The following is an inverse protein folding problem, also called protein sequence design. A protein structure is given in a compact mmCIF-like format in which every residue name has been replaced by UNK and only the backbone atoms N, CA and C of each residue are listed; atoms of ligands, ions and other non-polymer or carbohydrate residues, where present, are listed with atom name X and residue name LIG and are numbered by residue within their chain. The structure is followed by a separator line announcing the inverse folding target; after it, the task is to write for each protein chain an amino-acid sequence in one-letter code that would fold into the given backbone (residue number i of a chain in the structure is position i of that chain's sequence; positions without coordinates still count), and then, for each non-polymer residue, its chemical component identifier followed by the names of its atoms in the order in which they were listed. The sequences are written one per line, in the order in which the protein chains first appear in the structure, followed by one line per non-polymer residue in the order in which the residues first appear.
data_IF_198846226238
#
_entry.id   IF_198846226238
#
_cell.length_a   1.000
_cell.length_b   1.000
_cell.length_c   1.000
_cell.angle_alpha   90.00
_cell.angle_beta   90.00
_cell.angle_gamma   90.00
#
_symmetry.space_group_name_H-M   'P 1'
#
loop_
_entity.id
_entity.type
_entity.pdbx_description
1 polymer ?
#
# COMPACT_ATOMS: atom_id res chain seq x y z
N UNK A 1 4.47 17.89 6.22
CA UNK A 1 6.10 18.49 6.00
C UNK A 1 6.87 17.78 4.66
N UNK A 2 6.75 19.28 4.40
CA UNK A 2 7.55 19.42 2.92
C UNK A 2 8.86 19.59 3.42
N UNK A 3 9.48 18.75 2.37
CA UNK A 3 10.82 18.27 2.34
C UNK A 3 11.19 19.28 1.58
N UNK A 4 12.46 20.46 1.41
CA UNK A 4 12.76 21.08 0.81
C UNK A 4 13.88 20.32 0.44
N UNK A 5 14.17 20.35 -1.17
CA UNK A 5 15.39 20.39 -1.85
C UNK A 5 16.35 21.02 -1.44
N UNK A 6 17.68 21.33 -0.82
CA UNK A 6 18.49 21.75 -0.65
C UNK A 6 19.34 22.30 -2.07
N UNK A 7 20.05 23.51 -2.27
CA UNK A 7 20.56 23.74 -3.46
C UNK A 7 21.63 22.70 -4.17
N UNK A 8 22.20 21.76 -3.44
CA UNK A 8 22.88 20.69 -3.95
C UNK A 8 21.59 19.59 -4.61
N UNK A 9 20.43 19.40 -4.38
CA UNK A 9 19.14 18.55 -5.06
C UNK A 9 18.86 19.60 -6.01
N UNK A 10 19.05 20.88 -5.90
CA UNK A 10 18.42 21.87 -7.42
C UNK A 10 19.32 21.56 -8.14
N UNK A 11 20.77 21.07 -8.03
CA UNK A 11 21.73 21.65 -8.86
C UNK A 11 21.92 19.87 -9.58
N UNK A 12 21.44 18.98 -8.74
CA UNK A 12 21.32 17.81 -9.87
C UNK A 12 20.68 17.15 -10.34
N UNK A 13 18.95 18.07 -10.22
CA UNK A 13 17.90 17.70 -10.80
C UNK A 13 18.28 18.98 -12.19
N UNK A 14 18.99 20.21 -12.22
CA UNK A 14 19.06 20.99 -13.31
C UNK A 14 19.93 20.38 -14.30
N UNK A 15 21.06 19.28 -13.83
CA UNK A 15 22.25 18.28 -14.71
C UNK A 15 21.62 17.50 -15.75
N UNK A 16 20.52 16.82 -14.39
CA UNK A 16 19.95 15.79 -15.39
C UNK A 16 18.81 16.05 -16.43
N UNK A 17 18.02 17.04 -16.33
CA UNK A 17 17.10 17.76 -17.51
C UNK A 17 18.16 18.40 -18.41
N UNK A 18 19.40 18.77 -18.37
CA UNK A 18 20.20 18.73 -19.86
C UNK A 18 20.75 17.99 -20.20
N UNK A 19 20.64 16.78 -19.11
CA UNK A 19 21.29 15.27 -20.35
C UNK A 19 20.21 14.71 -20.96
N UNK A 20 18.94 14.84 -20.48
CA UNK A 20 17.36 14.23 -21.12
C UNK A 20 17.12 15.07 -22.34
N UNK A 21 17.18 16.25 -22.69
CA UNK A 21 16.28 17.45 -23.52
C UNK A 21 16.67 17.21 -24.43
N UNK A 22 18.21 17.19 -24.66
CA UNK A 22 18.97 18.05 -26.22
C UNK A 22 19.66 17.17 -26.78
N UNK A 23 19.24 16.64 -27.90
CA UNK A 23 20.10 15.38 -28.95
C UNK A 23 20.97 16.61 -29.31
N UNK A 24 22.25 16.03 -29.38
CA UNK A 24 23.74 16.46 -29.70
C UNK A 24 23.68 17.02 -31.02
N UNK A 25 24.34 18.45 -30.78
CA UNK A 25 24.74 19.71 -32.09
C UNK A 25 25.82 19.52 -31.80
N UNK A 26 26.74 18.83 -32.90
CA UNK A 26 27.86 18.64 -33.20
C UNK A 26 28.28 20.23 -33.95
N UNK A 27 29.10 20.80 -32.88
CA UNK A 27 29.71 22.10 -33.51
C UNK A 27 30.61 21.31 -33.55
N UNK A 28 31.52 21.53 -34.96
CA UNK A 28 33.13 21.74 -35.43
C UNK A 28 34.10 22.47 -34.75
N UNK A 29 35.11 22.58 -34.58
CA UNK A 29 35.39 23.42 -33.67
C UNK A 29 36.67 23.88 -34.94
N UNK A 30 36.21 24.47 -35.50
CA UNK A 30 37.51 25.16 -36.68
C UNK A 30 39.14 25.57 -35.96
N UNK A 31 40.42 25.17 -35.84
CA UNK A 31 41.21 25.54 -35.67
C UNK A 31 41.61 27.27 -36.03
N UNK A 32 41.68 28.14 -35.37
CA UNK A 32 43.01 29.38 -35.56
C UNK A 32 43.20 29.39 -34.78
N UNK A 33 44.95 29.16 -34.34
CA UNK A 33 45.66 29.84 -33.47
C UNK A 33 45.93 31.03 -34.15
N UNK A 34 46.16 32.25 -32.72
CA UNK A 34 47.28 33.18 -32.86
C UNK A 34 47.70 33.32 -31.39
N UNK A 35 48.73 33.66 -31.33
CA UNK A 35 49.79 33.71 -29.96
C UNK A 35 49.72 34.88 -29.32
N UNK A 36 49.78 35.51 -28.70
CA UNK A 36 50.66 36.98 -27.93
C UNK A 36 51.78 36.64 -26.52
N UNK A 37 52.67 37.27 -26.45
CA UNK A 37 53.68 37.12 -26.14
C UNK A 37 53.73 37.80 -25.31
N UNK A 38 53.92 38.16 -24.00
CA UNK A 38 54.32 39.37 -22.65
C UNK A 38 55.61 40.11 -23.03
N UNK A 39 55.43 41.31 -23.02
CA UNK A 39 56.83 42.11 -22.24
C UNK A 39 56.58 43.64 -22.86
N UNK A 40 57.37 44.78 -22.22
CA UNK A 40 57.72 45.53 -21.98
C UNK A 40 57.32 47.24 -22.12
N UNK A 41 57.19 47.78 -20.60
CA UNK A 41 57.74 48.79 -19.59
C UNK A 41 57.78 50.18 -20.64
N UNK A 42 57.84 51.23 -19.54
CA UNK A 42 57.63 53.13 -19.75
C UNK A 42 56.63 53.49 -19.96
N UNK A 43 55.97 54.43 -19.19
CA UNK A 43 56.39 55.94 -18.37
C UNK A 43 55.95 56.77 -18.19
N UNK A 44 55.67 57.21 -17.16
CA UNK A 44 55.68 59.06 -17.31
C UNK A 44 54.52 59.89 -17.48
N UNK A 45 53.80 60.15 -16.47
CA UNK A 45 52.88 61.42 -15.64
C UNK A 45 52.22 62.42 -16.22
N UNK A 46 51.22 62.82 -15.45
CA UNK A 46 50.97 64.32 -15.37
C UNK A 46 49.58 64.77 -15.70
N UNK A 47 48.29 64.28 -14.25
CA UNK A 47 47.44 65.76 -14.35
C UNK A 47 45.70 65.66 -14.49
N UNK A 48 45.73 65.91 -13.27
CA UNK A 48 44.49 67.06 -12.99
C UNK A 48 43.10 66.49 -13.15
N UNK A 49 42.34 66.60 -11.81
CA UNK A 49 40.74 66.77 -11.75
C UNK A 49 40.20 67.80 -11.95
N UNK A 50 39.15 67.85 -13.10
CA UNK A 50 38.89 69.25 -13.75
C UNK A 50 37.63 68.89 -14.75
N UNK A 51 36.46 68.89 -14.14
CA UNK A 51 34.76 69.67 -14.54
C UNK A 51 34.54 69.44 -15.74
N UNK A 52 33.57 68.97 -16.17
CA UNK A 52 32.40 70.08 -16.77
C UNK A 52 32.58 69.86 -18.41
N UNK A 53 31.75 68.67 -19.33
CA UNK A 53 30.68 69.28 -20.22
C UNK A 53 29.18 68.31 -19.68
N UNK A 54 28.71 68.97 -18.84
CA UNK A 54 27.34 68.94 -18.68
C UNK A 54 26.57 69.18 -20.39
N UNK A 55 26.37 68.04 -21.20
CA UNK A 55 25.76 68.42 -22.18
C UNK A 55 24.11 68.30 -21.66
N UNK A 56 23.90 69.99 -21.96
CA UNK A 56 22.76 70.32 -20.97
C UNK A 56 21.85 70.66 -22.43
N UNK A 57 21.42 69.46 -23.17
CA UNK A 57 20.31 70.46 -24.34
C UNK A 57 19.31 68.70 -24.73
N UNK A 58 19.90 67.43 -23.58
CA UNK A 58 18.33 67.12 -23.67
C UNK A 58 17.18 67.21 -23.19
N UNK A 59 16.54 68.62 -24.14
CA UNK A 59 15.37 69.13 -23.76
C UNK A 59 14.22 67.96 -23.31
N UNK A 60 14.05 67.36 -22.66
CA UNK A 60 12.69 66.37 -23.13
C UNK A 60 11.43 66.47 -22.48
N UNK A 61 11.30 68.09 -22.65
CA UNK A 61 9.74 69.18 -22.18
C UNK A 61 8.87 68.45 -23.17
N UNK A 62 9.15 68.24 -23.94
CA UNK A 62 7.61 67.53 -25.00
C UNK A 62 8.29 65.60 -25.23
N UNK A 63 8.47 64.96 -24.43
CA UNK A 63 8.49 63.72 -24.56
C UNK A 63 7.19 63.40 -23.69
N UNK A 64 6.07 62.99 -24.14
CA UNK A 64 5.27 62.44 -23.85
C UNK A 64 5.60 60.83 -22.98
N UNK A 65 5.59 61.05 -21.67
CA UNK A 65 6.49 59.95 -20.97
C UNK A 65 5.25 58.74 -20.88
N UNK A 66 4.17 58.44 -21.23
CA UNK A 66 3.34 57.61 -21.63
C UNK A 66 3.68 56.48 -22.32
N UNK A 67 4.22 55.58 -21.83
CA UNK A 67 4.76 54.60 -22.78
C UNK A 67 3.40 53.17 -22.96
N UNK A 68 2.48 53.73 -23.32
CA UNK A 68 1.33 52.80 -23.24
C UNK A 68 1.85 51.77 -24.40
N UNK A 69 2.13 50.60 -23.75
CA UNK A 69 1.91 49.22 -24.62
C UNK A 69 0.57 48.28 -25.20
N UNK A 70 -0.25 48.50 -26.03
CA UNK A 70 -1.09 48.04 -26.69
C UNK A 70 -2.13 48.33 -25.80
N UNK A 71 -3.59 48.52 -26.09
CA UNK A 71 -4.85 49.07 -25.67
C UNK A 71 -5.09 48.13 -24.13
N UNK A 72 -5.81 49.23 -23.40
CA UNK A 72 -7.16 48.99 -22.50
C UNK A 72 -6.45 48.49 -21.12
N UNK A 73 -5.19 47.91 -21.30
CA UNK A 73 -4.88 47.38 -19.68
C UNK A 73 -3.48 47.38 -19.34
N UNK A 74 -2.38 48.45 -19.70
CA UNK A 74 -1.28 48.61 -19.42
C UNK A 74 -0.78 50.14 -19.02
N UNK A 75 -0.57 51.06 -18.06
CA UNK A 75 -0.33 51.97 -17.76
C UNK A 75 1.00 51.70 -16.77
N UNK A 76 1.61 52.57 -17.06
CA UNK A 76 3.05 52.66 -15.95
C UNK A 76 2.98 53.72 -15.69
N UNK A 77 3.02 54.31 -14.19
CA UNK A 77 3.18 55.15 -13.53
C UNK A 77 5.00 55.89 -13.63
N UNK A 78 4.71 57.22 -14.17
CA UNK A 78 5.93 57.94 -14.93
C UNK A 78 6.57 58.69 -13.19
N UNK A 79 7.77 58.75 -13.10
CA UNK A 79 8.29 59.49 -11.93
C UNK A 79 7.97 59.57 -10.47
N UNK A 80 8.50 57.89 -10.06
CA UNK A 80 9.05 57.70 -9.08
C UNK A 80 10.00 56.76 -8.72
N UNK A 81 11.01 57.17 -8.09
CA UNK A 81 11.88 56.48 -7.32
C UNK A 81 11.75 54.84 -6.73
N UNK A 82 10.45 55.00 -6.65
CA UNK A 82 9.80 53.67 -5.92
C UNK A 82 9.59 52.68 -6.29
N UNK A 83 9.87 51.36 -5.72
CA UNK A 83 9.81 50.34 -6.23
C UNK A 83 8.19 49.80 -7.09
N UNK A 84 8.19 49.64 -8.46
CA UNK A 84 7.28 49.58 -8.86
C UNK A 84 6.31 48.06 -8.29
N UNK A 85 5.70 47.78 -7.44
CA UNK A 85 4.56 46.59 -7.42
C UNK A 85 4.26 45.84 -8.55
N UNK A 86 4.07 44.37 -9.17
CA UNK A 86 3.54 44.21 -9.70
C UNK A 86 2.20 44.20 -9.47
N UNK A 87 1.18 44.25 -8.55
CA UNK A 87 0.04 44.42 -7.90
C UNK A 87 -0.19 45.87 -8.70
N UNK A 88 0.76 46.71 -8.61
CA UNK A 88 0.51 48.19 -9.20
C UNK A 88 0.27 47.98 -11.29
N UNK A 89 0.59 46.96 -11.54
CA UNK A 89 0.57 47.05 -13.04
C UNK A 89 -0.56 46.06 -13.16
N UNK A 90 -0.42 44.91 -12.72
CA UNK A 90 -1.32 43.82 -13.32
C UNK A 90 -2.25 43.60 -11.68
N UNK A 91 -3.30 43.84 -11.72
CA UNK A 91 -4.86 43.69 -11.00
C UNK A 91 -4.46 42.63 -10.16
N UNK A 92 -3.72 42.11 -9.41
CA UNK A 92 -3.64 41.00 -8.89
C UNK A 92 -4.60 40.53 -7.65
N UNK A 93 -5.39 41.39 -7.20
CA UNK A 93 -6.76 41.04 -6.87
C UNK A 93 -7.84 40.28 -7.38
N UNK A 94 -7.78 39.44 -8.08
CA UNK A 94 -8.36 38.54 -9.39
C UNK A 94 -7.93 37.26 -9.49
N UNK A 95 -6.61 36.99 -8.88
CA UNK A 95 -5.61 36.07 -9.11
C UNK A 95 -5.73 35.14 -7.97
N UNK A 96 -6.58 33.52 -8.28
CA UNK A 96 -6.59 32.53 -7.46
C UNK A 96 -5.13 31.82 -7.00
N UNK A 97 -4.22 31.90 -7.71
CA UNK A 97 -3.22 31.44 -7.68
C UNK A 97 -1.73 32.02 -7.55
N UNK A 98 -2.02 33.49 -7.71
CA UNK A 98 -0.50 34.23 -6.97
C UNK A 98 -1.26 35.00 -5.76
N UNK A 99 0.02 34.78 -4.86
CA UNK A 99 -0.31 35.63 -3.69
C UNK A 99 1.24 36.47 -3.25
N UNK A 100 0.88 37.71 -2.64
CA UNK A 100 2.48 38.21 -2.01
C UNK A 100 3.06 37.70 -0.45
N UNK A 101 3.85 37.42 -0.51
CA UNK A 101 4.39 36.79 0.80
C UNK A 101 4.82 37.87 1.56
N UNK A 102 4.85 37.79 2.95
CA UNK A 102 5.38 38.78 4.10
C UNK A 102 6.41 39.36 3.66
N UNK A 103 7.57 39.06 2.70
CA UNK A 103 8.43 39.79 2.28
C UNK A 103 8.17 40.61 1.28
N UNK A 104 7.32 40.64 0.90
CA UNK A 104 7.38 41.02 -0.81
C UNK A 104 7.22 40.35 -1.88
N UNK A 105 7.51 38.90 -1.88
CA UNK A 105 7.54 38.18 -2.96
C UNK A 105 6.59 37.52 -3.48
N UNK A 106 6.39 37.44 -4.86
CA UNK A 106 5.05 36.86 -5.88
C UNK A 106 5.40 35.34 -5.27
N UNK A 107 4.44 34.64 -5.36
CA UNK A 107 4.08 33.10 -4.77
C UNK A 107 2.91 32.72 -6.01
N UNK A 108 3.44 31.64 -6.43
CA UNK A 108 2.26 31.12 -7.46
C UNK A 108 1.76 29.58 -6.22
N UNK A 109 0.40 29.60 -5.68
CA UNK A 109 -0.44 28.92 -5.07
C UNK A 109 -1.19 28.18 -5.74
N UNK A 110 -0.92 26.87 -6.21
CA UNK A 110 -1.88 26.17 -6.69
C UNK A 110 -2.55 25.09 -5.42
N UNK A 111 -3.70 25.34 -4.47
CA UNK A 111 -3.73 23.94 -3.78
C UNK A 111 -4.72 23.24 -4.97
N UNK A 112 -4.05 21.89 -4.78
CA UNK A 112 -4.27 20.65 -5.76
C UNK A 112 -5.92 20.28 -5.50
N UNK A 113 -6.62 20.66 -6.36
CA UNK A 113 -8.02 20.28 -6.41
C UNK A 113 -7.87 18.63 -5.42
N UNK A 114 -8.89 17.48 -4.68
CA UNK A 114 -9.07 16.80 -4.78
C UNK A 114 -8.63 15.59 -5.44
N UNK A 115 -7.57 15.48 -5.73
CA UNK A 115 -6.79 14.79 -6.96
C UNK A 115 -7.78 13.30 -6.19
N UNK A 116 -9.15 12.59 -7.83
CA UNK A 116 -8.85 11.35 -7.45
C UNK A 116 -7.66 10.33 -7.48
N UNK A 117 -8.04 9.55 -6.86
CA UNK A 117 -6.68 8.36 -6.86
C UNK A 117 -6.12 7.92 -7.85
N UNK A 118 -4.94 7.99 -8.21
CA UNK A 118 -4.95 7.37 -9.39
C UNK A 118 -4.96 6.02 -9.00
N UNK A 119 -5.45 4.87 -9.82
CA UNK A 119 -5.34 3.67 -9.69
C UNK A 119 -4.23 2.69 -10.77
N UNK A 120 -3.20 3.36 -10.68
CA UNK A 120 -1.95 2.77 -11.42
C UNK A 120 -2.15 1.01 -11.61
N UNK A 121 -2.33 0.58 -12.79
CA UNK A 121 -2.59 -0.35 -13.00
C UNK A 121 -0.92 -1.22 -12.93
N UNK A 122 -1.20 -1.72 -11.77
CA UNK A 122 0.29 -2.84 -11.26
C UNK A 122 -0.05 -4.43 -12.40
N UNK A 123 0.70 -4.65 -13.34
CA UNK A 123 1.02 -5.75 -13.37
C UNK A 123 0.28 -7.09 -12.22
N UNK A 124 -0.43 -7.73 -12.81
CA UNK A 124 -1.37 -8.93 -12.07
C UNK A 124 0.06 -10.11 -11.01
N UNK A 125 -0.14 -9.70 -9.76
CA UNK A 125 0.63 -10.79 -8.98
C UNK A 125 0.26 -11.83 -9.23
N UNK A 126 0.81 -12.85 -9.53
CA UNK A 126 0.70 -14.36 -9.57
C UNK A 126 1.33 -14.92 -8.55
N UNK A 127 0.69 -15.74 -7.08
CA UNK A 127 1.24 -16.50 -5.93
C UNK A 127 1.18 -17.68 -6.59
N UNK A 128 1.98 -18.89 -6.29
CA UNK A 128 1.89 -20.04 -6.64
C UNK A 128 1.24 -20.69 -5.82
N UNK A 129 0.87 -21.42 -6.19
CA UNK A 129 0.13 -22.61 -5.38
C UNK A 129 0.35 -23.07 -4.30
N UNK A 130 -0.62 -22.96 -3.02
CA UNK A 130 0.05 -23.35 -1.73
C UNK A 130 0.05 -24.52 -1.54
N UNK A 131 1.85 -24.07 -0.67
CA UNK A 131 1.87 -25.80 0.03
C UNK A 131 1.16 -25.86 1.20
N UNK A 132 0.18 -26.84 1.22
CA UNK A 132 -0.64 -27.48 2.86
C UNK A 132 -0.12 -28.50 3.12
N UNK A 133 0.11 -28.57 4.65
CA UNK A 133 -0.11 -29.68 5.41
C UNK A 133 -1.22 -29.68 5.88
N UNK A 134 -1.85 -30.66 5.83
CA UNK A 134 -2.73 -31.64 6.65
C UNK A 134 -2.72 -32.46 7.53
N UNK A 135 -1.64 -32.48 8.04
CA UNK A 135 -1.18 -33.76 8.23
C UNK A 135 -1.29 -33.72 9.95
N UNK A 136 -2.03 -32.80 10.70
CA UNK A 136 -3.06 -32.24 11.73
C UNK A 136 -4.06 -33.22 12.47
N UNK A 137 -4.46 -33.59 13.75
CA UNK A 137 -5.25 -33.60 14.04
C UNK A 137 -5.50 -33.29 15.77
N UNK A 138 -6.72 -33.03 15.90
CA UNK A 138 -7.08 -32.74 17.05
C UNK A 138 -7.97 -33.59 17.66
N UNK A 139 -6.67 -34.22 18.62
CA UNK A 139 -7.28 -35.44 19.73
C UNK A 139 -8.41 -34.74 20.78
N UNK A 140 -9.72 -35.75 20.80
CA UNK A 140 -10.49 -35.63 22.20
C UNK A 140 -10.36 -36.50 23.25
N UNK A 141 -10.43 -35.71 24.61
CA UNK A 141 -10.64 -36.48 25.82
C UNK A 141 -12.24 -36.39 26.43
N UNK A 142 -12.43 -37.48 26.07
CA UNK A 142 -13.58 -37.46 27.04
C UNK A 142 -13.37 -37.44 28.59
N UNK A 143 -14.70 -36.79 29.50
CA UNK A 143 -14.30 -36.66 30.96
C UNK A 143 -14.85 -38.26 31.61
N UNK A 144 -14.38 -38.50 32.50
CA UNK A 144 -14.47 -40.08 33.35
C UNK A 144 -15.71 -40.14 33.32
N UNK A 145 -16.59 -41.70 33.41
CA UNK A 145 -17.79 -42.18 33.71
C UNK A 145 -17.81 -42.61 35.18
N UNK A 146 -18.58 -42.65 35.81
CA UNK A 146 -19.27 -43.34 37.03
C UNK A 146 -19.32 -44.88 36.14
N UNK A 147 -18.90 -45.89 36.68
CA UNK A 147 -19.63 -47.25 36.52
C UNK A 147 -21.16 -47.15 35.82
N UNK A 148 -21.55 -48.19 35.07
CA UNK A 148 -22.74 -48.30 34.07
C UNK A 148 -23.38 -47.07 33.90
N UNK A 149 -23.00 -45.87 33.70
CA UNK A 149 -23.58 -44.91 32.65
C UNK A 149 -23.30 -45.10 31.33
N UNK A 150 -23.97 -45.45 30.19
CA UNK A 150 -24.14 -45.78 28.84
C UNK A 150 -24.44 -44.33 28.01
N UNK A 151 -25.09 -43.46 28.50
CA UNK A 151 -25.39 -42.48 27.86
C UNK A 151 -25.51 -41.45 28.39
N UNK A 152 -24.88 -40.59 28.51
CA UNK A 152 -24.87 -39.07 29.04
C UNK A 152 -24.91 -37.81 28.48
N UNK A 153 -25.52 -36.91 29.36
CA UNK A 153 -25.98 -35.44 28.78
C UNK A 153 -24.99 -34.74 30.18
N UNK A 154 -24.10 -33.91 29.82
CA UNK A 154 -23.38 -33.42 30.55
C UNK A 154 -23.77 -31.67 31.14
N UNK A 155 -23.98 -31.30 32.36
CA UNK A 155 -24.10 -29.98 32.11
C UNK A 155 -23.14 -29.08 32.03
N UNK A 156 -22.19 -29.40 31.73
CA UNK A 156 -21.37 -28.71 30.95
C UNK A 156 -20.77 -29.18 29.63
N UNK A 157 -20.72 -28.25 28.80
CA UNK A 157 -20.20 -29.16 27.63
C UNK A 157 -18.86 -29.44 27.49
N UNK A 158 -18.42 -30.44 26.43
CA UNK A 158 -17.27 -30.62 26.50
C UNK A 158 -16.51 -29.59 25.32
N UNK A 159 -15.40 -28.88 25.40
CA UNK A 159 -14.54 -28.08 24.39
C UNK A 159 -13.23 -28.20 24.18
N UNK A 160 -13.34 -28.39 23.20
CA UNK A 160 -11.47 -28.59 22.24
C UNK A 160 -11.42 -28.09 21.16
N UNK A 161 -10.46 -27.52 21.20
CA UNK A 161 -9.48 -26.51 19.84
C UNK A 161 -8.23 -26.99 19.57
N UNK A 162 -7.76 -27.01 18.06
CA UNK A 162 -6.59 -27.10 17.80
C UNK A 162 -6.11 -27.03 16.25
N UNK A 163 -5.19 -26.79 15.95
CA UNK A 163 -4.56 -27.15 14.43
C UNK A 163 -4.94 -28.12 13.74
N UNK A 164 -5.88 -28.02 12.41
CA UNK A 164 -6.50 -28.82 11.68
C UNK A 164 -5.67 -29.17 10.08
N UNK A 165 -4.52 -27.89 9.90
CA UNK A 165 -3.95 -27.49 8.46
C UNK A 165 -2.98 -26.07 9.21
N UNK A 166 -2.30 -26.10 8.34
CA UNK A 166 -1.09 -25.00 7.57
C UNK A 166 -0.80 -24.66 6.39
N UNK A 167 -0.77 -23.88 5.77
CA UNK A 167 -0.31 -23.47 4.58
C UNK A 167 0.43 -21.95 4.15
N UNK A 168 1.14 -22.02 3.09
CA UNK A 168 2.22 -21.30 2.98
C UNK A 168 2.50 -21.10 1.69
N UNK A 169 2.73 -19.49 1.57
CA UNK A 169 2.51 -19.26 -0.25
C UNK A 169 3.73 -18.00 0.33
N UNK A 170 4.54 -17.68 -1.22
CA UNK A 170 5.27 -16.95 -1.54
C UNK A 170 4.88 -16.27 -2.83
N UNK A 171 5.32 -15.35 -3.20
CA UNK A 171 4.96 -14.25 -4.43
C UNK A 171 5.63 -13.27 -5.01
N UNK A 172 6.34 -13.18 -5.79
CA UNK A 172 7.05 -11.90 -6.63
C UNK A 172 5.90 -11.28 -6.44
N UNK A 173 6.22 -9.22 -6.29
CA UNK A 173 5.34 -8.42 -6.18
C UNK A 173 6.60 -7.16 -7.37
N UNK A 174 5.90 -6.41 -7.67
CA UNK A 174 6.75 -5.47 -8.67
C UNK A 174 6.97 -4.53 -7.80
N UNK A 175 8.06 -3.68 -8.06
CA UNK A 175 9.48 -3.38 -7.24
C UNK A 175 8.75 -1.88 -7.55
N UNK A 176 7.95 -1.58 -7.81
CA UNK A 176 6.59 -0.27 -8.39
C UNK A 176 6.19 -0.17 -6.90
N UNK A 177 5.79 -1.27 -5.59
CA UNK A 177 5.23 -1.08 -5.27
C UNK A 177 5.79 -0.93 -3.91
N UNK A 178 5.27 0.56 -3.17
CA UNK A 178 6.14 0.57 -2.10
C UNK A 178 5.54 0.41 -0.95
N UNK A 179 4.12 -0.06 -0.54
CA UNK A 179 3.03 -0.33 0.60
C UNK A 179 1.94 -1.14 -0.26
N UNK A 180 1.33 -1.71 0.84
CA UNK A 180 0.14 -3.02 0.76
C UNK A 180 -0.65 -3.04 1.96
N UNK A 181 -1.89 -2.07 2.11
CA UNK A 181 -2.37 -2.36 3.19
C UNK A 181 -3.90 -3.27 3.23
N UNK A 182 -4.16 -3.27 1.84
CA UNK A 182 -5.13 -4.33 1.47
C UNK A 182 -5.02 -4.57 -0.01
N UNK A 183 -5.25 -5.71 0.18
CA UNK A 183 -5.68 -6.52 -0.91
C UNK A 183 -6.85 -7.11 -1.87
N UNK A 184 -7.64 -6.86 -2.71
CA UNK A 184 -8.49 -7.84 -3.33
C UNK A 184 -7.98 -8.92 -4.26
N UNK A 185 -8.35 -9.94 -3.55
CA UNK A 185 -7.81 -10.77 -4.35
C UNK A 185 -8.79 -12.10 -4.63
N UNK A 186 -8.41 -13.37 -5.60
CA UNK A 186 -9.34 -14.26 -5.75
C UNK A 186 -8.78 -15.43 -5.71
N UNK A 187 -8.92 -16.55 -4.84
CA UNK A 187 -8.49 -18.01 -4.51
C UNK A 187 -9.33 -18.93 -3.92
N UNK A 188 -9.54 -19.97 -4.64
CA UNK A 188 -10.96 -20.55 -4.27
C UNK A 188 -10.20 -21.78 -3.07
N UNK A 189 -10.66 -21.83 -2.29
CA UNK A 189 -10.64 -22.57 -0.91
C UNK A 189 -11.42 -23.76 -0.43
N UNK A 190 -11.03 -25.12 -0.36
CA UNK A 190 -11.72 -26.49 0.37
C UNK A 190 -11.39 -27.01 1.28
N UNK A 191 -12.27 -26.83 2.09
CA UNK A 191 -12.30 -27.55 3.71
C UNK A 191 -13.18 -28.92 3.78
N UNK A 192 -12.35 -29.88 3.95
CA UNK A 192 -13.66 -30.88 4.41
C UNK A 192 -12.85 -31.53 5.75
N UNK A 193 -13.49 -31.27 6.69
CA UNK A 193 -13.56 -31.88 7.91
C UNK A 193 -13.77 -33.35 8.20
N UNK A 194 -12.81 -34.62 8.41
CA UNK A 194 -13.09 -35.89 9.22
C UNK A 194 -13.17 -36.20 10.54
N UNK A 195 -13.86 -36.79 10.96
CA UNK A 195 -14.35 -37.52 12.30
C UNK A 195 -13.83 -38.61 12.36
N UNK A 196 -13.06 -38.99 13.51
CA UNK A 196 -12.58 -40.39 13.73
C UNK A 196 -14.15 -41.22 13.41
N UNK A 197 -13.97 -42.55 13.22
CA UNK A 197 -14.88 -43.26 13.57
C UNK A 197 -15.47 -43.71 14.97
N UNK A 198 -14.49 -43.41 15.79
CA UNK A 198 -14.59 -43.61 17.13
C UNK A 198 -15.54 -42.44 17.85
N UNK A 199 -14.77 -41.18 17.26
CA UNK A 199 -15.79 -39.96 17.92
C UNK A 199 -17.17 -39.94 16.95
N UNK A 200 -17.33 -40.81 16.07
CA UNK A 200 -18.44 -40.88 15.75
C UNK A 200 -19.37 -41.70 16.40
N UNK A 201 -18.94 -42.83 16.98
CA UNK A 201 -19.74 -43.44 17.88
C UNK A 201 -19.96 -42.97 19.28
N UNK A 202 -18.96 -41.86 20.27
CA UNK A 202 -18.72 -41.18 21.04
C UNK A 202 -19.81 -40.29 20.97
N UNK A 203 -19.44 -39.29 20.26
CA UNK A 203 -20.11 -38.37 19.85
C UNK A 203 -20.92 -38.01 18.88
N UNK A 204 -22.80 -37.90 19.19
CA UNK A 204 -23.36 -37.76 17.94
C UNK A 204 -23.74 -36.36 16.66
N UNK A 205 -23.86 -35.70 17.96
CA UNK A 205 -23.96 -34.20 17.50
C UNK A 205 -23.03 -32.70 18.31
N UNK A 206 -22.65 -32.42 17.16
CA UNK A 206 -21.50 -31.51 17.87
C UNK A 206 -22.55 -30.16 17.93
N UNK A 207 -22.85 -29.55 19.10
CA UNK A 207 -23.08 -28.35 19.43
C UNK A 207 -22.86 -27.00 18.19
N UNK A 208 -21.50 -26.99 18.89
CA UNK A 208 -20.95 -26.23 17.86
C UNK A 208 -19.64 -27.02 16.98
N UNK A 209 -19.36 -26.72 15.69
CA UNK A 209 -17.74 -26.75 15.26
C UNK A 209 -17.64 -25.49 14.37
N UNK A 210 -16.34 -24.89 14.89
CA UNK A 210 -16.29 -23.89 14.67
C UNK A 210 -14.76 -23.91 13.79
N UNK A 211 -14.67 -23.37 12.60
CA UNK A 211 -13.56 -23.25 11.56
C UNK A 211 -13.04 -21.99 11.70
N UNK A 212 -11.68 -21.86 11.99
CA UNK A 212 -11.28 -20.56 12.38
C UNK A 212 -10.01 -20.24 11.14
N UNK A 213 -9.95 -19.69 10.35
CA UNK A 213 -9.16 -19.16 8.85
C UNK A 213 -8.42 -17.79 10.09
N UNK A 214 -6.84 -17.35 9.04
CA UNK A 214 -6.46 -16.43 9.57
C UNK A 214 -6.81 -15.17 9.73
N UNK A 215 -7.24 -14.02 10.51
CA UNK A 215 -8.13 -12.59 10.56
C UNK A 215 -7.38 -11.50 9.85
N UNK A 216 -6.56 -12.06 9.09
CA UNK A 216 -6.01 -11.27 7.54
C UNK A 216 -6.67 -11.97 6.07
N UNK A 217 -7.72 -12.73 6.73
CA UNK A 217 -8.27 -13.60 5.27
C UNK A 217 -9.99 -13.28 5.29
N UNK A 218 -10.10 -12.30 4.28
CA UNK A 218 -11.59 -12.31 4.15
C UNK A 218 -12.36 -13.36 3.41
N UNK A 219 -13.03 -13.82 4.13
CA UNK A 219 -13.92 -15.52 3.02
C UNK A 219 -15.42 -14.81 2.61
N UNK A 220 -15.52 -15.39 1.12
CA UNK A 220 -17.25 -15.16 0.48
C UNK A 220 -18.18 -16.88 0.47
N UNK A 221 -17.91 -16.75 1.63
CA UNK A 221 -18.67 -18.79 1.34
C UNK A 221 -19.80 -18.87 0.48
N UNK A 222 -19.31 -19.89 -0.65
CA UNK A 222 -20.10 -20.39 -1.39
C UNK A 222 -20.71 -21.44 -0.85
N UNK A 223 -20.16 -23.16 -0.80
CA UNK A 223 -21.03 -24.11 -0.56
C UNK A 223 -20.96 -24.64 0.31
N UNK A 224 -21.62 -25.08 1.13
CA UNK A 224 -21.50 -25.31 2.60
C UNK A 224 -22.12 -26.49 2.73
N UNK A 225 -21.63 -27.44 3.71
CA UNK A 225 -22.45 -28.68 4.14
C UNK A 225 -22.17 -29.13 5.49
N UNK A 226 -23.14 -29.68 6.30
CA UNK A 226 -24.70 -29.73 6.00
C UNK A 226 -25.41 -28.48 5.92
N UNK A 227 -24.75 -27.45 6.60
CA UNK A 227 -26.01 -26.46 6.06
C UNK A 227 -25.11 -25.31 5.96
N UNK A 228 -25.29 -24.15 5.74
CA UNK A 228 -25.14 -22.91 5.91
C UNK A 228 -24.22 -22.30 7.26
N UNK A 229 -23.18 -21.84 7.73
CA UNK A 229 -22.69 -21.68 8.63
C UNK A 229 -23.07 -19.88 9.07
N UNK A 230 -22.74 -19.59 10.70
CA UNK A 230 -22.58 -18.96 10.86
C UNK A 230 -21.13 -18.15 10.35
N UNK A 231 -20.67 -16.90 9.54
CA UNK A 231 -19.32 -15.91 9.69
C UNK A 231 -19.19 -14.96 10.21
N UNK A 232 -18.48 -14.69 11.32
CA UNK A 232 -17.61 -13.58 11.49
C UNK A 232 -16.19 -13.24 10.62
N UNK A 233 -16.53 -12.51 9.76
CA UNK A 233 -15.31 -11.80 9.06
C UNK A 233 -14.22 -11.13 9.68
N UNK A 234 -14.87 -10.79 10.52
CA UNK A 234 -13.87 -10.09 11.53
C UNK A 234 -12.83 -11.08 12.48
N UNK A 235 -13.21 -11.61 13.13
CA UNK A 235 -12.00 -12.79 13.50
C UNK A 235 -11.98 -13.74 12.43
N UNK A 236 -12.42 -14.20 11.31
CA UNK A 236 -12.67 -15.39 10.79
C UNK A 236 -13.08 -16.29 11.07
N UNK A 237 -14.20 -16.37 11.54
CA UNK A 237 -14.49 -17.68 12.48
C UNK A 237 -15.65 -18.12 11.53
N UNK A 238 -15.74 -19.31 10.97
CA UNK A 238 -17.12 -20.15 10.42
C UNK A 238 -17.66 -21.21 11.26
N UNK A 239 -19.12 -20.88 11.61
CA UNK A 239 -19.61 -21.72 12.96
C UNK A 239 -20.55 -22.44 12.21
N UNK A 240 -20.46 -24.23 12.46
CA UNK A 240 -21.51 -24.65 12.25
C UNK A 240 -22.49 -25.12 13.58
N UNK A 241 -23.53 -24.62 13.56
CA UNK A 241 -24.53 -25.11 15.04
C UNK A 241 -25.12 -26.40 14.58
N UNK A 242 -25.42 -27.81 15.62
CA UNK A 242 -26.02 -29.11 15.78
C UNK A 242 -25.53 -29.62 15.03
N UNK A 243 -24.06 -29.99 14.24
CA UNK A 243 -24.05 -30.99 12.97
C UNK A 243 -23.59 -32.27 13.81
N UNK A 244 -24.13 -33.49 12.64
CA UNK A 244 -24.03 -34.39 13.10
C UNK A 244 -22.68 -35.18 12.79
N UNK A 245 -21.64 -35.66 13.79
CA UNK A 245 -20.50 -35.92 13.62
C UNK A 245 -19.94 -37.02 12.55
N UNK A 246 -21.21 -37.76 12.06
CA UNK A 246 -21.55 -38.40 10.67
C UNK A 246 -21.88 -37.74 9.38
N UNK A 247 -22.14 -36.47 9.76
CA UNK A 247 -22.27 -35.74 8.47
C UNK A 247 -21.32 -35.41 7.63
N UNK A 248 -21.33 -34.67 6.40
CA UNK A 248 -20.09 -34.50 5.29
C UNK A 248 -19.83 -33.37 5.76
N UNK A 249 -18.89 -32.62 6.30
CA UNK A 249 -18.68 -31.22 7.01
C UNK A 249 -18.00 -30.81 6.10
N UNK A 250 -18.55 -29.87 4.78
CA UNK A 250 -17.57 -29.07 4.08
C UNK A 250 -17.90 -28.00 3.61
N UNK A 251 -16.27 -26.97 3.39
CA UNK A 251 -16.63 -25.57 3.54
C UNK A 251 -15.79 -25.38 2.35
N UNK A 252 -16.65 -24.36 1.17
CA UNK A 252 -16.23 -23.95 0.21
C UNK A 252 -16.56 -22.49 -0.29
N UNK A 253 -15.31 -21.58 -0.14
CA UNK A 253 -15.57 -20.79 -0.22
C UNK A 253 -14.04 -19.73 -1.73
N UNK A 254 -14.26 -18.03 -1.73
CA UNK A 254 -13.41 -17.74 -1.99
C UNK A 254 -12.67 -17.04 -1.26
N UNK A 255 -11.23 -16.55 -0.91
CA UNK A 255 -10.58 -15.54 -0.41
C UNK A 255 -10.64 -14.73 -1.09
N UNK A 256 -11.05 -13.39 -0.70
CA UNK A 256 -11.65 -12.29 -1.14
C UNK A 256 -10.89 -10.81 -0.99
N UNK A 257 -10.27 -10.82 0.86
CA UNK A 257 -9.83 -9.63 0.72
C UNK A 257 -8.38 -10.02 1.35
N UNK A 258 -6.78 -9.79 1.67
CA UNK A 258 -5.86 -9.76 2.25
C UNK A 258 -5.92 -8.74 3.39
N UNK A 259 -5.74 -8.95 4.74
CA UNK A 259 -5.45 -7.57 5.14
C UNK A 259 -4.01 -7.19 5.88
N UNK A 260 -2.82 -6.94 5.25
CA UNK A 260 -1.69 -6.51 5.27
C UNK A 260 -1.70 -5.64 6.32
N UNK A 261 -2.37 -5.05 7.21
CA UNK A 261 -2.29 -4.44 8.48
C UNK A 261 -2.66 -5.36 9.52
N UNK A 262 -3.26 -6.21 9.62
CA UNK A 262 -3.48 -7.47 10.75
C UNK A 262 -1.65 -8.02 11.05
N UNK A 263 -1.68 -7.23 12.64
CA UNK A 263 -0.76 -8.33 13.07
C UNK A 263 -0.55 -9.84 12.86
N UNK A 264 0.82 -9.81 12.87
CA UNK A 264 1.54 -10.96 12.41
C UNK A 264 1.39 -12.08 14.10
N UNK A 265 0.89 -12.95 14.25
CA UNK A 265 1.41 -14.03 14.98
C UNK A 265 2.39 -15.20 14.88
N UNK A 266 2.76 -16.27 16.03
CA UNK A 266 3.42 -17.02 15.60
C UNK A 266 3.11 -18.18 14.51
N UNK A 267 1.80 -18.02 14.69
CA UNK A 267 1.56 -19.30 13.25
C UNK A 267 1.10 -18.36 11.95
N UNK A 268 0.25 -17.01 12.23
CA UNK A 268 -0.59 -16.35 11.01
C UNK A 268 0.54 -15.33 10.94
N UNK A 269 0.97 -14.88 9.35
CA UNK A 269 1.81 -13.78 8.92
C UNK A 269 1.32 -13.64 7.60
N UNK A 270 0.88 -12.67 7.20
CA UNK A 270 0.97 -11.69 5.84
C UNK A 270 2.00 -10.93 5.88
N UNK A 271 3.04 -10.54 4.88
CA UNK A 271 3.88 -9.26 5.04
C UNK A 271 4.05 -9.59 3.60
N UNK A 272 4.44 -7.98 3.00
CA UNK A 272 4.75 -6.98 2.12
C UNK A 272 6.24 -6.91 2.31
N UNK A 273 7.02 -7.06 1.13
CA UNK A 273 8.44 -6.35 1.54
C UNK A 273 8.52 -5.90 0.23
N UNK A 274 8.87 -5.03 0.09
CA UNK A 274 8.81 -4.22 -0.93
C UNK A 274 10.29 -3.98 -1.78
N UNK A 275 10.70 -4.04 -3.08
CA UNK A 275 11.86 -4.45 -3.83
C UNK A 275 12.64 -2.78 -3.13
N UNK A 276 14.23 -3.26 -3.60
CA UNK A 276 14.75 -2.42 -3.34
C UNK A 276 15.86 -2.28 -4.99
N UNK A 277 16.70 -1.62 -5.10
CA UNK A 277 17.37 -1.14 -5.89
C UNK A 277 17.35 -1.96 -7.21
N UNK A 278 15.72 -1.71 -7.94
CA UNK A 278 15.26 -2.55 -8.96
C UNK A 278 14.72 -3.30 -8.69
N UNK A 279 15.25 -4.63 -7.57
CA UNK A 279 14.62 -6.08 -7.88
C UNK A 279 13.23 -5.77 -7.15
N UNK A 280 12.26 -6.99 -7.42
CA UNK A 280 11.06 -7.33 -7.26
C UNK A 280 10.73 -7.38 -6.11
N UNK A 281 9.84 -7.11 -5.36
CA UNK A 281 9.23 -7.01 -3.95
C UNK A 281 9.07 -8.35 -3.94
N UNK A 282 8.50 -9.19 -2.47
CA UNK A 282 7.64 -10.34 -2.01
C UNK A 282 6.74 -9.95 -1.09
N UNK A 283 5.81 -11.21 -1.48
CA UNK A 283 4.59 -11.14 -0.32
C UNK A 283 5.36 -13.06 0.22
N UNK A 284 4.56 -12.69 1.38
CA UNK A 284 4.83 -14.15 2.10
C UNK A 284 3.86 -14.31 3.34
N UNK A 285 2.81 -15.18 3.26
CA UNK A 285 1.71 -15.59 3.31
C UNK A 285 1.52 -16.91 4.57
N UNK A 286 1.56 -16.89 5.58
CA UNK A 286 1.68 -18.01 6.10
C UNK A 286 0.46 -17.86 6.93
N UNK A 287 -0.43 -19.16 6.65
CA UNK A 287 -1.60 -19.53 7.82
C UNK A 287 -2.01 -20.77 8.41
N UNK A 288 -2.72 -20.34 9.35
CA UNK A 288 -3.28 -22.16 10.20
C UNK A 288 -4.66 -22.05 10.18
N UNK A 289 -5.53 -23.08 9.44
CA UNK A 289 -7.15 -23.74 9.89
C UNK A 289 -6.96 -24.33 11.41
N UNK A 290 -7.34 -23.48 12.16
CA UNK A 290 -8.09 -24.18 13.67
C UNK A 290 -9.18 -24.51 13.28
N UNK A 291 -9.74 -25.53 14.75
CA UNK A 291 -11.09 -25.98 14.52
C UNK A 291 -11.49 -25.76 16.21
N UNK A 292 -12.61 -25.73 16.78
CA UNK A 292 -13.44 -25.40 17.65
C UNK A 292 -14.42 -26.09 17.86
N UNK A 293 -14.81 -26.98 18.87
CA UNK A 293 -16.01 -28.10 18.69
C UNK A 293 -16.21 -27.50 20.54
N UNK A 294 -17.53 -28.13 20.40
CA UNK A 294 -18.49 -27.97 21.63
C UNK A 294 -19.14 -29.54 21.45
N UNK A 295 -19.49 -30.00 22.19
CA UNK A 295 -20.56 -31.53 22.90
C UNK A 295 -20.72 -31.54 24.04
N UNK A 296 -22.03 -31.81 24.37
CA UNK A 296 -22.56 -32.47 25.45
C UNK A 296 -22.99 -33.65 25.37
N UNK A 297 -23.37 -34.42 24.81
CA UNK A 297 -24.02 -35.89 24.77
C UNK A 297 -23.25 -36.88 24.04
N UNK A 298 -22.31 -37.75 25.10
CA UNK A 298 -21.51 -38.74 24.90
C UNK A 298 -22.05 -39.93 25.24
N UNK A 299 -21.82 -41.21 24.47
CA UNK A 299 -22.40 -42.17 24.26
C UNK A 299 -20.77 -43.22 24.38
N UNK A 300 -20.53 -43.59 25.79
CA UNK A 300 -19.54 -44.28 26.28
C UNK A 300 -19.48 -45.83 26.35
N UNK A 301 -20.50 -46.26 25.82
CA UNK A 301 -20.38 -47.57 25.60
C UNK A 301 -19.24 -48.30 24.00
N UNK A 302 -18.89 -46.75 23.30
CA UNK A 302 -18.33 -46.66 22.14
C UNK A 302 -17.02 -45.94 22.29
N UNK A 303 -16.93 -46.05 23.59
CA UNK A 303 -15.29 -45.22 23.62
C UNK A 303 -14.03 -45.53 23.57
N UNK A 304 -13.56 -46.47 23.39
CA UNK A 304 -12.25 -47.66 23.38
C UNK A 304 -11.12 -46.98 22.32
N UNK A 305 -11.96 -45.98 21.33
CA UNK A 305 -10.68 -45.49 20.56
C UNK A 305 -10.04 -44.76 20.09
N UNK A 306 -9.09 -44.45 18.91
CA UNK A 306 -8.26 -42.83 19.03
C UNK A 306 -9.70 -41.99 18.32
N UNK A 307 -10.18 -41.24 19.12
CA UNK A 307 -11.19 -40.05 19.00
C UNK A 307 -10.26 -38.38 18.68
N UNK A 308 -10.90 -38.50 17.33
CA UNK A 308 -9.79 -36.96 16.34
C UNK A 308 -10.71 -36.67 15.42
N UNK A 309 -10.61 -35.31 15.20
CA UNK A 309 -10.62 -34.62 14.38
C UNK A 309 -9.45 -34.23 13.20
N UNK A 310 -9.94 -34.29 12.14
CA UNK A 310 -8.56 -34.28 10.98
C UNK A 310 -9.35 -32.92 9.34
N UNK A 311 -8.73 -32.30 8.87
CA UNK A 311 -8.99 -31.75 8.04
C UNK A 311 -8.41 -32.27 6.82
N UNK A 312 -9.36 -31.87 5.39
CA UNK A 312 -8.10 -31.75 4.38
C UNK A 312 -8.27 -30.72 3.57
N UNK A 313 -7.84 -29.36 3.52
CA UNK A 313 -7.87 -28.28 3.18
C UNK A 313 -6.84 -28.22 1.87
N UNK A 314 -7.37 -27.90 1.06
CA UNK A 314 -6.65 -27.48 -0.35
C UNK A 314 -7.12 -25.69 -0.80
N UNK A 315 -5.99 -25.21 -1.40
CA UNK A 315 -6.22 -23.70 -1.63
C UNK A 315 -5.46 -23.27 -3.11
N UNK A 316 -6.28 -22.46 -3.72
CA UNK A 316 -5.80 -22.03 -5.56
C UNK A 316 -4.83 -21.65 -5.48
N UNK A 317 -4.38 -20.87 -6.39
CA UNK A 317 -3.09 -19.87 -6.78
C UNK A 317 -4.05 -18.31 -6.09
N UNK A 318 -3.36 -17.18 -5.58
CA UNK A 318 -3.65 -15.99 -5.32
C UNK A 318 -3.92 -15.01 -6.44
N UNK A 319 -4.67 -14.56 -6.94
CA UNK A 319 -4.49 -13.67 -7.97
C UNK A 319 -4.58 -12.29 -7.17
N UNK A 320 -4.19 -11.42 -7.31
CA UNK A 320 -4.82 -9.80 -7.25
C UNK A 320 -5.10 -9.34 -7.87
N UNK A 321 -5.95 -8.46 -7.88
CA UNK A 321 -7.39 -7.83 -8.83
C UNK A 321 -6.80 -6.10 -8.60
N UNK A 322 -6.64 -6.11 -7.02
CA UNK A 322 -6.85 -4.35 -7.05
C UNK A 322 -5.94 -4.81 -5.51
N UNK A 323 -5.60 -3.50 -5.33
CA UNK A 323 -4.81 -2.86 -3.65
C UNK A 323 -4.78 -1.80 -3.50
N UNK A 324 -4.75 -1.18 -2.45
CA UNK A 324 -4.76 0.06 -1.29
C UNK A 324 -3.55 0.15 -0.89
N UNK A 325 -2.77 1.33 -0.93
CA UNK A 325 -1.13 1.34 0.15
C UNK A 325 -1.21 2.71 0.73
#
# INVERSE_FOLDING_TARGET
MAKYLDSAGVTRLVTKLKTDVIPSVKVNAAKAADTVPASGITGVSIVALGTGCTDSDYDLSSVDSTIGVGGDGLELPTSSTENIILDDVLKLNNSDFVKIAANGDYMFNKDGDEATPSHPYINKIWVEKANVNNNFRLHITLPSQSAGARRTKLSNPVTAEGKLAEFHYTGAASNDIRELKEASVSSDVEISVAVSADLKRAVKTFKTLALTVPSYMRLDLRQCSPSQPDYDAAKGVVTFHNVSSTANIKLRAAVKTLDFQKPATTDNKLRFTPGQNGKDGQVDLNGVLNVGISFDEIDYAQSGGDLYLSANMSMGSITVHEATG
#
